data_IF_139413068422
#
_entry.id   IF_139413068422
#
_cell.length_a   1.000
_cell.length_b   1.000
_cell.length_c   1.000
_cell.angle_alpha   90.00
_cell.angle_beta   90.00
_cell.angle_gamma   90.00
#
_symmetry.space_group_name_H-M   'P 1'
#
loop_
_entity.id
_entity.type
_entity.pdbx_description
1 polymer ?
#
# COMPACT_ATOMS: atom_id res chain seq x y z
N UNK A 1 0.26 21.85 23.73
CA UNK A 1 -0.96 21.88 22.91
C UNK A 1 -1.06 20.54 22.20
N UNK A 2 -2.46 20.38 22.63
CA UNK A 2 -2.61 19.14 21.95
C UNK A 2 -2.39 18.99 20.65
N UNK A 3 -1.55 18.53 19.73
CA UNK A 3 -1.16 18.14 18.45
C UNK A 3 -2.65 16.76 17.60
N UNK A 4 -2.92 17.34 16.75
CA UNK A 4 -3.77 16.11 15.87
C UNK A 4 -3.78 15.87 15.02
N UNK A 5 -3.55 15.04 14.45
CA UNK A 5 -2.51 14.34 12.94
C UNK A 5 -3.72 13.64 12.09
N UNK A 6 -4.04 13.93 11.55
CA UNK A 6 -4.77 13.47 10.63
C UNK A 6 -4.23 12.21 9.58
N UNK A 7 -4.34 11.02 9.60
CA UNK A 7 -3.84 10.20 8.39
C UNK A 7 -4.52 9.03 8.26
N UNK A 8 -4.43 7.80 6.79
CA UNK A 8 -5.30 6.99 6.66
C UNK A 8 -4.55 5.82 6.85
N UNK A 9 -4.99 4.58 7.89
CA UNK A 9 -4.51 3.53 8.43
C UNK A 9 -5.03 2.55 7.38
N UNK A 10 -3.63 1.98 6.70
CA UNK A 10 -3.85 0.73 6.12
C UNK A 10 -4.11 -0.60 6.71
N UNK A 11 -4.50 -1.60 5.90
CA UNK A 11 -4.70 -2.64 6.62
C UNK A 11 -5.35 -3.81 5.54
N UNK A 12 -4.67 -5.07 5.71
CA UNK A 12 -4.93 -6.43 5.12
C UNK A 12 -5.42 -7.42 5.92
N UNK A 13 -6.02 -8.60 5.46
CA UNK A 13 -5.68 -10.11 6.13
C UNK A 13 -4.76 -10.62 6.34
N UNK A 14 -4.38 -10.86 7.86
CA UNK A 14 -3.22 -11.03 7.54
C UNK A 14 -1.90 -10.71 7.86
N UNK A 15 -1.88 -9.37 7.33
CA UNK A 15 -0.87 -8.32 6.91
C UNK A 15 -0.54 -7.71 8.79
N UNK A 16 0.62 -7.45 8.27
CA UNK A 16 1.20 -6.73 10.05
C UNK A 16 1.35 -5.23 9.51
N UNK A 17 0.56 -4.37 10.27
CA UNK A 17 0.23 -2.71 10.26
C UNK A 17 2.15 -2.45 10.95
N UNK A 18 2.96 -1.45 9.94
CA UNK A 18 3.80 -0.93 10.86
C UNK A 18 3.36 0.76 11.15
N UNK A 19 3.94 0.93 12.15
CA UNK A 19 3.99 2.21 12.91
C UNK A 19 4.99 3.14 12.22
N UNK A 20 5.09 4.25 11.92
CA UNK A 20 6.58 4.89 11.51
C UNK A 20 6.03 6.25 11.57
N UNK A 21 7.40 6.81 12.12
CA UNK A 21 6.64 8.66 12.56
C UNK A 21 7.91 8.35 13.30
N UNK A 22 8.86 9.61 13.57
CA UNK A 22 10.03 10.28 14.37
C UNK A 22 9.12 10.57 15.55
N UNK A 23 7.93 11.13 15.81
CA UNK A 23 7.65 11.99 16.70
C UNK A 23 6.49 11.92 17.18
N UNK A 24 5.31 10.95 15.98
CA UNK A 24 4.06 10.84 16.38
C UNK A 24 4.21 9.01 15.90
N UNK A 25 4.25 8.34 16.34
CA UNK A 25 4.17 6.90 15.45
C UNK A 25 2.53 7.06 15.17
N UNK A 26 2.30 6.76 13.86
CA UNK A 26 1.19 6.65 13.09
C UNK A 26 1.41 5.58 12.22
N UNK A 27 0.49 4.44 12.08
CA UNK A 27 0.01 2.92 11.81
C UNK A 27 -0.26 3.43 9.92
N UNK A 28 1.16 3.70 9.14
CA UNK A 28 0.70 4.40 8.23
C UNK A 28 1.22 3.46 7.21
N UNK A 29 1.71 2.46 7.19
CA UNK A 29 2.06 1.69 6.36
C UNK A 29 1.60 -0.07 7.13
N UNK A 30 1.05 -1.12 5.40
CA UNK A 30 0.66 -2.50 6.33
C UNK A 30 1.64 -3.52 5.02
N UNK A 31 2.38 -4.20 5.97
CA UNK A 31 3.42 -5.14 5.15
C UNK A 31 2.36 -6.67 5.13
N UNK A 32 2.50 -6.97 3.97
CA UNK A 32 1.91 -8.65 3.76
C UNK A 32 2.55 -9.18 2.58
N UNK A 33 2.48 -10.64 2.68
CA UNK A 33 2.55 -11.60 1.21
C UNK A 33 1.85 -11.52 0.59
N UNK A 34 2.20 -11.51 -0.66
CA UNK A 34 1.56 -12.51 -1.59
C UNK A 34 2.57 -13.57 -2.62
N UNK A 35 2.45 -14.89 -1.83
CA UNK A 35 2.96 -16.19 -2.54
C UNK A 35 4.23 -15.67 -1.80
N UNK A 36 5.40 -16.22 -2.55
CA UNK A 36 6.82 -15.29 -2.04
C UNK A 36 7.03 -14.01 -2.01
N UNK A 37 6.19 -13.22 -2.35
CA UNK A 37 6.34 -11.77 -2.88
C UNK A 37 6.23 -10.87 -1.40
N UNK A 38 7.28 -10.06 -0.53
CA UNK A 38 6.72 -9.02 0.13
C UNK A 38 5.65 -7.72 -0.36
N UNK A 39 5.11 -7.38 0.10
CA UNK A 39 4.60 -6.51 -0.44
C UNK A 39 4.32 -5.13 1.21
N UNK A 40 4.70 -4.20 1.07
CA UNK A 40 4.73 -3.29 1.97
C UNK A 40 3.72 -2.25 1.09
N UNK A 41 2.43 -1.65 1.49
CA UNK A 41 1.26 -1.09 0.98
C UNK A 41 1.55 0.56 2.15
N UNK A 42 1.11 1.49 1.59
CA UNK A 42 0.67 2.69 2.44
C UNK A 42 0.01 4.02 1.09
N UNK A 43 -0.49 4.98 2.18
CA UNK A 43 -1.35 5.84 1.56
C UNK A 43 -0.30 7.10 1.48
N UNK A 44 0.44 8.23 0.73
CA UNK A 44 1.05 9.17 0.77
C UNK A 44 -0.05 10.27 -0.18
N UNK A 45 0.46 11.04 0.80
CA UNK A 45 -0.45 12.10 0.57
C UNK A 45 0.72 13.63 -0.25
N UNK A 46 0.48 14.05 -1.44
CA UNK A 46 0.91 15.01 -1.73
C UNK A 46 0.00 16.92 -2.23
N UNK A 47 0.33 17.48 -2.20
CA UNK A 47 -0.18 18.84 -2.14
C UNK A 47 -1.81 18.72 -3.44
N UNK A 48 -1.43 18.05 -4.25
CA UNK A 48 -3.23 18.03 -5.20
C UNK A 48 -3.98 16.80 -5.06
N UNK A 49 -2.98 15.59 -4.79
CA UNK A 49 -2.56 14.07 -5.37
C UNK A 49 -2.51 13.27 -3.93
N UNK A 50 -3.38 12.07 -4.23
CA UNK A 50 -3.00 11.29 -3.20
C UNK A 50 -2.92 10.20 -3.96
N UNK A 51 -1.76 9.20 -3.55
CA UNK A 51 -1.34 7.67 -4.16
C UNK A 51 -1.50 6.59 -2.99
N UNK A 52 -1.65 5.39 -3.47
CA UNK A 52 -1.69 4.65 -2.71
C UNK A 52 -0.17 3.65 -3.14
N UNK A 53 0.68 4.08 -2.38
CA UNK A 53 2.26 3.17 -2.74
C UNK A 53 2.30 2.09 -2.15
N UNK A 54 2.41 0.99 -3.56
CA UNK A 54 3.27 -0.11 -3.39
C UNK A 54 4.48 -0.73 -3.09
N UNK A 55 5.17 -1.31 -2.28
CA UNK A 55 6.66 -1.50 -2.88
C UNK A 55 6.17 -2.54 -2.87
N UNK A 56 6.99 -3.49 -3.95
CA UNK A 56 7.16 -5.05 -4.09
C UNK A 56 8.62 -6.02 -3.43
N UNK A 57 8.52 -6.75 -3.28
CA UNK A 57 9.95 -6.93 -2.95
C UNK A 57 10.82 -6.25 -2.02
N UNK A 58 10.22 -5.66 -1.10
CA UNK A 58 10.92 -4.54 -0.06
C UNK A 58 10.82 -5.95 1.26
N UNK A 59 12.45 -6.51 1.25
CA UNK A 59 12.84 -7.17 2.48
C UNK A 59 12.69 -6.36 4.13
N UNK A 60 13.02 -5.12 3.92
CA UNK A 60 13.16 -4.46 4.78
C UNK A 60 12.76 -4.38 6.14
N UNK A 61 11.42 -4.77 6.17
CA UNK A 61 10.16 -4.60 7.49
C UNK A 61 9.69 -6.48 7.67
N UNK A 62 10.02 -7.46 6.88
CA UNK A 62 9.32 -8.56 7.65
C UNK A 62 10.58 -9.71 7.99
N UNK A 63 10.77 -9.75 9.61
CA UNK A 63 11.69 -10.88 9.89
C UNK A 63 11.36 -11.87 9.68
N UNK A 64 10.44 -12.47 9.38
CA UNK A 64 9.58 -14.01 8.92
C UNK A 64 10.35 -14.05 7.88
N UNK A 65 9.82 -13.22 6.77
CA UNK A 65 10.31 -13.59 4.82
C UNK A 65 11.97 -14.62 4.96
N UNK A 66 11.92 -15.64 6.02
CA UNK A 66 12.61 -16.86 5.49
C UNK A 66 12.59 -17.10 4.06
N UNK A 67 13.63 -16.54 3.53
CA UNK A 67 14.52 -16.36 1.76
C UNK A 67 13.18 -16.62 1.36
N UNK A 68 12.76 -15.44 0.90
CA UNK A 68 11.57 -15.18 -0.12
C UNK A 68 12.25 -15.04 -1.69
N UNK A 69 11.64 -16.28 -2.71
CA UNK A 69 12.97 -16.48 -3.60
C UNK A 69 11.85 -16.48 -4.46
N UNK A 70 11.72 -14.66 -5.07
CA UNK A 70 10.83 -14.50 -5.98
C UNK A 70 11.73 -14.10 -6.75
N UNK A 71 11.62 -14.36 -8.47
CA UNK A 71 12.40 -14.27 -9.69
C UNK A 71 12.02 -13.20 -10.04
N UNK A 72 10.39 -13.09 -10.59
CA UNK A 72 9.92 -12.61 -11.44
C UNK A 72 8.14 -11.63 -10.90
N UNK A 73 8.04 -10.51 -11.57
CA UNK A 73 6.43 -10.53 -10.95
C UNK A 73 5.91 -9.34 -11.89
N UNK A 74 4.86 -9.27 -12.18
CA UNK A 74 3.88 -8.62 -13.03
C UNK A 74 2.85 -8.18 -12.37
N UNK A 75 1.82 -7.34 -12.82
CA UNK A 75 0.48 -7.15 -12.51
C UNK A 75 -0.27 -8.11 -13.62
N UNK A 76 -0.77 -8.83 -13.68
CA UNK A 76 -1.79 -9.75 -14.68
C UNK A 76 -2.54 -8.51 -15.73
N UNK A 77 -2.72 -7.18 -15.25
CA UNK A 77 -3.50 -6.33 -16.18
C UNK A 77 -3.33 -4.79 -15.40
N UNK A 78 -3.46 -4.21 -15.58
CA UNK A 78 -3.63 -2.55 -15.43
C UNK A 78 -4.75 -2.30 -15.17
N UNK A 79 -5.78 -2.64 -14.13
CA UNK A 79 -7.19 -2.15 -13.56
C UNK A 79 -7.05 -2.04 -12.37
N UNK A 80 -6.73 -1.02 -11.95
CA UNK A 80 -6.88 -0.91 -10.06
C UNK A 80 -8.35 -0.21 -9.86
N UNK A 81 -8.65 -0.61 -8.66
CA UNK A 81 -10.31 0.56 -9.01
C UNK A 81 -9.87 0.57 -6.84
N UNK A 82 -10.97 1.26 -6.67
CA UNK A 82 -10.79 2.24 -5.61
C UNK A 82 -12.77 1.61 -5.57
N UNK A 83 -13.09 1.32 -4.02
CA UNK A 83 -14.73 0.74 -3.52
C UNK A 83 -14.59 2.14 -2.33
N UNK A 84 -15.50 2.72 -2.01
CA UNK A 84 -15.89 3.87 -1.05
C UNK A 84 -16.87 2.71 -0.55
N UNK A 85 -16.72 2.74 0.81
CA UNK A 85 -17.06 1.95 1.88
C UNK A 85 -18.67 2.49 2.13
N UNK A 86 -18.63 3.81 1.84
CA UNK A 86 -20.00 4.55 2.35
C UNK A 86 -20.87 4.49 1.84
N UNK A 87 -21.19 4.39 0.61
CA UNK A 87 -21.52 4.94 -0.39
C UNK A 87 -21.47 3.51 -1.58
N UNK A 88 -20.98 2.40 -1.38
CA UNK A 88 -21.05 1.47 -2.12
C UNK A 88 -20.22 1.87 -3.57
N UNK A 89 -19.94 2.19 -3.85
CA UNK A 89 -19.68 2.88 -5.10
C UNK A 89 -17.97 2.51 -5.72
N UNK A 90 -17.90 1.59 -6.84
CA UNK A 90 -16.18 1.53 -7.46
C UNK A 90 -16.00 2.38 -8.48
N UNK A 91 -14.97 2.94 -8.29
CA UNK A 91 -14.18 3.98 -9.22
C UNK A 91 -13.17 3.82 -9.57
N UNK A 92 -13.07 3.57 -11.28
CA UNK A 92 -12.01 2.71 -11.27
C UNK A 92 -11.48 3.13 -13.30
N UNK A 93 -10.90 2.54 -13.88
CA UNK A 93 -9.53 2.16 -13.45
C UNK A 93 -9.20 3.62 -13.19
N UNK A 94 -8.16 3.27 -12.17
CA UNK A 94 -7.32 4.67 -11.49
C UNK A 94 -5.74 4.62 -12.17
N UNK A 95 -5.59 5.20 -12.39
CA UNK A 95 -4.27 5.18 -13.03
C UNK A 95 -3.25 5.56 -12.28
N UNK A 96 -2.13 3.77 -12.93
CA UNK A 96 -0.75 3.48 -12.37
C UNK A 96 0.67 4.55 -12.70
N UNK A 97 1.33 4.96 -11.75
CA UNK A 97 2.30 5.72 -12.12
C UNK A 97 3.44 4.78 -11.59
N UNK A 98 4.39 4.47 -12.67
CA UNK A 98 5.23 3.85 -11.99
C UNK A 98 6.99 3.95 -12.91
N UNK A 99 7.87 4.69 -12.36
CA UNK A 99 9.17 4.72 -12.42
C UNK A 99 9.66 3.37 -13.21
N UNK A 100 9.08 2.17 -13.29
CA UNK A 100 9.85 1.45 -13.74
C UNK A 100 8.86 0.54 -14.26
N UNK A 101 9.24 -0.11 -15.78
CA UNK A 101 7.88 -1.21 -16.31
C UNK A 101 8.19 -2.25 -15.57
N UNK A 102 7.32 -3.24 -15.53
CA UNK A 102 6.69 -4.40 -14.78
C UNK A 102 7.89 -5.61 -15.23
N UNK A 103 8.32 -5.73 -14.56
CA UNK A 103 9.61 -6.91 -14.25
C UNK A 103 8.80 -8.19 -15.19
N UNK A 104 9.07 -8.38 -16.10
CA UNK A 104 8.94 -9.47 -17.11
C UNK A 104 10.26 -10.34 -17.16
N UNK A 105 11.44 -9.68 -16.78
CA UNK A 105 12.70 -11.10 -16.81
C UNK A 105 12.78 -10.87 -14.75
N UNK A 106 14.09 -11.87 -15.44
CA UNK A 106 14.59 -12.40 -13.26
C UNK A 106 15.01 -10.91 -12.75
N UNK A 107 14.36 -10.31 -11.53
CA UNK A 107 14.67 -9.27 -11.02
C UNK A 107 14.59 -9.26 -10.13
N UNK A 108 15.63 -9.74 -8.91
CA UNK A 108 14.62 -9.64 -7.30
C UNK A 108 14.77 -7.89 -6.80
N UNK A 109 14.85 -7.00 -7.24
CA UNK A 109 14.54 -5.69 -7.11
C UNK A 109 13.25 -5.14 -6.58
N UNK A 110 13.67 -4.64 -5.27
CA UNK A 110 12.19 -3.61 -4.78
C UNK A 110 11.80 -2.52 -6.38
N UNK A 111 10.52 -2.94 -5.92
CA UNK A 111 10.07 -1.96 -7.29
C UNK A 111 8.90 -1.10 -6.07
N UNK A 112 8.25 0.22 -7.03
CA UNK A 112 7.99 0.77 -6.48
C UNK A 112 6.97 1.36 -7.75
N UNK A 113 5.16 1.30 -6.96
CA UNK A 113 4.19 1.54 -8.11
C UNK A 113 3.16 2.66 -6.98
N UNK A 114 3.03 3.33 -7.88
CA UNK A 114 1.97 4.80 -7.18
C UNK A 114 0.86 4.34 -8.08
N UNK A 115 -0.43 4.55 -7.67
CA UNK A 115 -1.63 3.86 -8.17
C UNK A 115 -2.27 5.35 -7.51
N UNK A 116 -2.65 6.96 -8.48
CA UNK A 116 -3.31 7.80 -8.21
C UNK A 116 -4.30 7.65 -7.76
N UNK A 117 -5.19 8.03 -6.55
CA UNK A 117 -6.40 8.01 -6.33
C UNK A 117 -7.21 9.46 -6.40
N UNK A 118 -8.32 9.54 -6.45
CA UNK A 118 -9.21 10.95 -6.95
C UNK A 118 -9.56 11.61 -5.64
N UNK A 119 -9.35 12.85 -5.32
CA UNK A 119 -9.95 13.39 -4.66
C UNK A 119 -11.34 13.62 -4.90
N UNK A 120 -12.26 14.24 -3.70
CA UNK A 120 -11.97 13.55 -2.17
C UNK A 120 -11.77 12.44 -2.02
N UNK A 121 -10.99 12.08 -1.44
CA UNK A 121 -10.52 10.60 -0.68
C UNK A 121 -12.04 10.21 -0.07
N UNK A 122 -12.68 8.99 0.03
CA UNK A 122 -13.66 8.51 1.32
C UNK A 122 -13.15 8.32 2.81
N UNK A 123 -13.36 8.85 3.67
CA UNK A 123 -13.27 8.35 5.00
C UNK A 123 -12.59 7.13 5.42
N UNK A 124 -13.50 6.08 4.18
CA UNK A 124 -13.28 4.72 4.35
C UNK A 124 -13.03 4.11 2.92
N UNK A 125 -12.24 3.35 2.44
CA UNK A 125 -11.94 3.23 0.79
C UNK A 125 -11.62 1.54 1.21
N UNK A 126 -11.57 0.36 0.23
CA UNK A 126 -10.76 -0.47 -0.32
C UNK A 126 -10.04 -0.18 -1.35
N UNK A 127 -8.82 -0.53 -1.79
CA UNK A 127 -7.78 -0.86 -2.68
C UNK A 127 -8.01 -1.96 -3.08
N UNK A 128 -8.48 -2.38 -4.40
CA UNK A 128 -8.15 -3.48 -4.94
C UNK A 128 -7.20 -3.49 -6.26
N UNK A 129 -6.40 -4.23 -6.00
CA UNK A 129 -5.62 -4.81 -7.05
C UNK A 129 -5.76 -5.83 -8.60
N UNK A 130 -5.49 -6.24 -9.60
CA UNK A 130 -5.58 -6.95 -10.36
C UNK A 130 -4.60 -8.13 -9.41
N UNK A 131 -4.53 -9.29 -10.23
CA UNK A 131 -3.65 -10.45 -9.23
C UNK A 131 -2.41 -10.30 -10.12
N UNK A 132 -1.44 -10.32 -9.23
CA UNK A 132 -0.39 -10.30 -9.60
C UNK A 132 0.24 -12.11 -9.89
N UNK A 133 1.02 -11.67 -11.22
CA UNK A 133 2.05 -13.03 -11.44
C UNK A 133 3.22 -12.79 -10.70
N UNK A 134 3.35 -14.07 -10.09
CA UNK A 134 5.38 -13.99 -9.11
C UNK A 134 5.56 -15.45 -10.02
N UNK A 135 6.33 -15.42 -10.29
CA UNK A 135 7.27 -17.03 -11.16
C UNK A 135 6.77 -17.78 -11.62
N UNK A 136 5.85 -16.81 -12.88
CA UNK A 136 4.79 -17.73 -13.69
C UNK A 136 3.50 -18.03 -13.10
N UNK A 137 3.15 -18.41 -11.62
CA UNK A 137 2.03 -18.25 -11.23
C UNK A 137 1.23 -17.31 -10.86
N UNK A 138 -0.40 -17.22 -11.06
CA UNK A 138 -1.09 -16.16 -10.89
C UNK A 138 -1.62 -16.04 -9.42
N UNK A 139 -1.76 -14.82 -8.37
CA UNK A 139 -2.33 -15.17 -7.42
C UNK A 139 -2.61 -13.69 -6.83
N UNK A 140 -4.04 -14.30 -6.43
CA UNK A 140 -4.79 -13.16 -5.57
C UNK A 140 -4.42 -12.31 -5.19
N UNK A 141 -4.13 -10.54 -5.67
CA UNK A 141 -3.84 -9.39 -4.68
C UNK A 141 -4.92 -9.48 -3.67
N UNK A 142 -4.47 -9.38 -2.38
CA UNK A 142 -5.28 -9.30 -1.04
C UNK A 142 -6.15 -7.87 -1.26
N UNK A 143 -6.99 -7.27 -1.19
CA UNK A 143 -7.74 -5.81 -0.80
C UNK A 143 -7.34 -5.27 0.04
N UNK A 144 -6.66 -4.07 0.34
CA UNK A 144 -6.11 -3.24 0.72
C UNK A 144 -7.18 -2.07 1.94
N UNK A 145 -8.06 -1.91 3.08
CA UNK A 145 -8.46 -1.17 3.30
C UNK A 145 -7.68 -0.05 4.07
N UNK A 146 -8.21 0.82 3.66
CA UNK A 146 -7.74 2.41 4.19
C UNK A 146 -8.90 2.76 5.12
N UNK A 147 -8.53 3.29 6.45
CA UNK A 147 -9.35 4.15 7.09
C UNK A 147 -8.97 5.57 7.69
N UNK A 148 -9.71 6.46 7.77
CA UNK A 148 -9.05 7.80 7.84
C UNK A 148 -9.20 7.88 9.59
N UNK A 149 -7.99 8.02 9.99
CA UNK A 149 -8.05 7.95 11.44
C UNK A 149 -7.40 9.07 12.13
N UNK A 150 -7.73 9.39 13.14
CA UNK A 150 -7.14 10.68 14.09
C UNK A 150 -6.60 10.29 14.97
N UNK A 151 -4.87 10.70 15.13
CA UNK A 151 -4.36 10.64 16.08
C UNK A 151 -4.19 11.82 16.90
N UNK A 152 -4.38 11.72 18.07
CA UNK A 152 -4.45 12.94 19.28
C UNK A 152 -3.83 12.71 20.66
N UNK A 153 -2.65 13.60 20.58
CA UNK A 153 -1.26 13.37 21.69
C UNK A 153 -0.83 14.56 22.18
N UNK A 154 -0.27 14.52 23.05
CA UNK A 154 1.23 15.59 23.67
C UNK A 154 2.31 15.52 22.36
N UNK A 155 2.59 16.30 21.63
CA UNK A 155 3.80 16.03 20.60
C UNK A 155 5.17 16.10 22.20
N UNK A 156 5.79 15.29 22.12
CA UNK A 156 7.13 16.07 23.16
C UNK A 156 7.88 16.99 22.54
N UNK A 157 8.32 17.94 23.18
CA UNK A 157 8.31 18.95 22.94
C UNK A 157 9.64 19.39 21.54
N UNK A 158 11.00 18.16 21.64
CA UNK A 158 11.96 18.24 21.04
C UNK A 158 11.83 17.22 19.67
N UNK A 159 11.35 18.12 18.96
CA UNK A 159 10.88 17.25 17.49
C UNK A 159 10.57 18.70 17.21
#
# INVERSE_FOLDING_TARGET
>A
MPNATQYYRPSVEGGRQLTTGHCVPLPRAVVFQVGPLPVRALLSAGARTTYVDLRLGDRADLPDAAAASWQSYHFTADRFLMRDLARDTLSGPLTRFTSSPDVTETSTQPRWVEIRIPKPLPARFEFISPPIMVDGQSLPFPVIRFEKTLWMGISPFNC
#
